data_IF_030770703464
#
_entry.id   IF_030770703464
#
_cell.length_a   1.000
_cell.length_b   1.000
_cell.length_c   1.000
_cell.angle_alpha   90.00
_cell.angle_beta   90.00
_cell.angle_gamma   90.00
#
_symmetry.space_group_name_H-M   'P 1'
#
loop_
_entity.id
_entity.type
_entity.pdbx_description
1 polymer ?
#
# COMPACT_ATOMS: atom_id res chain seq x y z
N UNK A 1 3.20 -16.99 -26.18
CA UNK A 1 2.95 -18.69 -24.92
C UNK A 1 2.73 -17.11 -24.22
N UNK A 2 1.17 -17.28 -23.31
CA UNK A 2 1.30 -16.22 -22.74
C UNK A 2 2.30 -16.84 -20.80
N UNK A 3 2.52 -15.99 -20.84
CA UNK A 3 3.60 -15.96 -19.20
C UNK A 3 2.74 -15.88 -18.07
N UNK A 4 2.42 -17.06 -17.95
CA UNK A 4 1.54 -17.03 -16.42
C UNK A 4 2.45 -16.45 -15.20
N UNK A 5 2.71 -15.82 -14.55
CA UNK A 5 3.45 -15.40 -13.55
C UNK A 5 2.52 -14.46 -12.89
N UNK A 6 2.23 -15.00 -11.35
CA UNK A 6 1.43 -14.45 -10.51
C UNK A 6 -0.02 -14.35 -10.34
N UNK A 7 -0.52 -13.57 -9.31
CA UNK A 7 -1.87 -13.55 -8.98
C UNK A 7 -2.81 -13.36 -10.38
N UNK A 8 -3.91 -14.09 -10.94
CA UNK A 8 -4.20 -14.35 -11.93
C UNK A 8 -5.42 -13.33 -11.66
N UNK A 9 -5.89 -11.88 -11.49
CA UNK A 9 -6.98 -11.57 -10.87
C UNK A 9 -6.48 -9.65 -10.72
N UNK A 10 -5.26 -9.79 -10.99
CA UNK A 10 -4.94 -8.05 -10.79
C UNK A 10 -5.29 -7.48 -12.56
N UNK A 11 -6.47 -6.80 -12.45
CA UNK A 11 -6.47 -5.64 -13.82
C UNK A 11 -5.49 -4.77 -13.77
N UNK A 12 -4.68 -4.30 -14.53
CA UNK A 12 -4.06 -3.40 -14.96
C UNK A 12 -4.71 -1.96 -15.19
N UNK A 13 -4.63 -1.16 -14.43
CA UNK A 13 -5.00 0.14 -14.25
C UNK A 13 -4.78 1.13 -14.13
N UNK A 14 -4.16 2.53 -14.81
CA UNK A 14 -3.59 3.75 -15.05
C UNK A 14 -4.51 4.37 -13.29
N UNK A 15 -5.59 4.66 -12.99
CA UNK A 15 -6.11 4.78 -11.88
C UNK A 15 -7.31 3.78 -11.09
N UNK A 16 -7.58 3.96 -9.65
CA UNK A 16 -8.64 3.17 -9.38
C UNK A 16 -9.32 2.48 -10.29
N UNK A 17 -10.14 1.70 -10.31
CA UNK A 17 -11.42 1.39 -10.98
C UNK A 17 -12.79 1.50 -9.73
N UNK A 18 -13.75 1.26 -9.96
CA UNK A 18 -15.09 1.35 -8.80
C UNK A 18 -14.35 -0.20 -8.01
N UNK A 19 -14.49 0.19 -6.90
CA UNK A 19 -14.04 -0.80 -5.81
C UNK A 19 -15.04 -1.60 -6.12
N UNK A 20 -14.28 -3.03 -6.56
CA UNK A 20 -14.84 -4.59 -6.52
C UNK A 20 -15.06 -4.88 -5.29
N UNK A 21 -15.71 -6.53 -5.52
CA UNK A 21 -15.97 -6.79 -4.57
C UNK A 21 -14.80 -6.97 -2.99
N UNK A 22 -14.79 -7.34 -1.83
CA UNK A 22 -13.87 -8.15 -1.03
C UNK A 22 -12.92 -8.83 -1.94
N UNK A 23 -11.58 -8.73 -1.56
CA UNK A 23 -10.87 -9.90 -2.33
C UNK A 23 -10.42 -9.79 -3.65
N UNK A 24 -11.03 -8.77 -4.73
CA UNK A 24 -10.73 -8.49 -5.83
C UNK A 24 -9.36 -7.39 -5.48
N UNK A 25 -8.50 -7.70 -6.92
CA UNK A 25 -7.56 -7.23 -6.77
C UNK A 25 -7.51 -6.15 -8.06
N UNK A 26 -6.23 -4.94 -7.69
CA UNK A 26 -5.96 -4.58 -9.49
C UNK A 26 -4.29 -4.17 -9.39
N UNK A 27 -3.82 -3.86 -10.26
CA UNK A 27 -2.54 -3.06 -10.72
C UNK A 27 -2.61 -1.72 -10.88
N UNK A 28 -2.06 -0.83 -10.44
CA UNK A 28 -1.92 0.26 -10.59
C UNK A 28 -0.43 0.25 -11.29
N UNK A 29 -0.74 0.98 -12.70
CA UNK A 29 0.62 0.97 -14.04
C UNK A 29 1.36 1.95 -13.81
N UNK A 30 0.40 3.35 -12.87
CA UNK A 30 1.15 4.77 -13.03
C UNK A 30 1.63 4.59 -11.32
N UNK A 31 1.69 4.18 -10.41
CA UNK A 31 1.97 4.00 -9.17
C UNK A 31 3.26 2.60 -9.09
N UNK A 32 2.37 1.91 -9.79
CA UNK A 32 3.80 0.52 -9.89
C UNK A 32 3.40 -0.53 -8.51
N UNK A 33 1.99 -0.89 -7.95
CA UNK A 33 1.44 -1.12 -6.91
C UNK A 33 0.43 -1.95 -7.01
N UNK A 34 0.06 -2.94 -6.34
CA UNK A 34 -1.03 -4.07 -6.49
C UNK A 34 -1.76 -3.14 -5.82
N UNK A 35 -3.09 -3.43 -5.21
CA UNK A 35 -4.07 -3.04 -4.92
C UNK A 35 -5.11 -4.26 -4.87
N UNK A 36 -5.76 -4.25 -3.24
CA UNK A 36 -6.82 -4.97 -2.69
C UNK A 36 -7.91 -4.77 -2.66
N UNK A 37 -9.42 -4.72 -3.23
CA UNK A 37 -10.50 -4.05 -2.32
C UNK A 37 -11.02 -4.79 -1.24
N UNK A 38 -11.57 -4.05 -0.34
CA UNK A 38 -12.63 -4.80 1.09
C UNK A 38 -13.70 -4.22 1.00
N UNK A 39 -14.54 -4.12 -0.34
CA UNK A 39 -15.61 -4.12 -0.66
C UNK A 39 -16.23 -2.55 -1.23
N UNK A 40 -14.97 -1.65 -0.55
CA UNK A 40 -15.71 -0.17 -0.36
C UNK A 40 -14.85 0.29 -0.53
N UNK A 41 -13.63 0.30 -0.22
CA UNK A 41 -11.99 1.03 -0.87
C UNK A 41 -11.12 -0.46 -1.52
N UNK A 42 -10.62 0.41 -2.20
CA UNK A 42 -8.73 0.00 -3.04
C UNK A 42 -7.78 0.48 -1.78
N UNK A 43 -7.49 -0.95 -1.17
CA UNK A 43 -6.46 -0.85 -0.13
C UNK A 43 -4.72 -1.33 -1.14
N UNK A 44 -3.71 -0.70 -0.76
CA UNK A 44 -2.36 -0.72 -1.51
C UNK A 44 -1.71 -2.13 -0.92
N UNK A 45 -1.76 -2.70 -1.55
CA UNK A 45 -0.96 -4.49 -1.03
C UNK A 45 0.39 -4.00 -1.29
N UNK A 46 1.28 -4.39 0.00
CA UNK A 46 2.37 -5.28 -0.03
C UNK A 46 3.60 -4.45 -0.16
N UNK A 47 4.17 -3.15 -0.46
CA UNK A 47 5.31 -2.14 -0.11
C UNK A 47 5.54 -1.48 0.91
N UNK A 48 6.51 -0.99 1.37
CA UNK A 48 6.82 0.19 2.68
C UNK A 48 6.78 1.31 1.21
N UNK A 49 5.97 2.21 1.73
CA UNK A 49 5.95 3.82 0.64
C UNK A 49 7.52 4.22 0.82
N UNK A 50 7.98 4.66 -0.01
CA UNK A 50 9.03 5.87 -0.30
C UNK A 50 8.79 6.94 -0.40
N UNK A 51 9.46 8.00 0.49
CA UNK A 51 9.45 9.65 -0.29
C UNK A 51 9.70 10.14 0.96
N UNK A 52 9.72 11.52 0.94
CA UNK A 52 9.96 12.51 1.85
C UNK A 52 9.21 13.21 2.90
N UNK A 53 8.10 12.89 2.59
CA UNK A 53 6.81 13.48 3.38
C UNK A 53 5.92 11.78 2.81
N UNK A 54 5.31 11.28 4.48
CA UNK A 54 4.43 10.30 5.25
C UNK A 54 3.36 10.13 3.81
N UNK A 55 3.05 9.18 3.91
CA UNK A 55 1.91 8.70 2.92
C UNK A 55 0.62 9.53 3.84
N UNK A 56 -0.62 9.97 3.41
CA UNK A 56 -1.83 11.15 3.92
C UNK A 56 -2.65 10.01 4.10
N UNK A 57 -3.05 9.06 3.42
CA UNK A 57 -3.93 7.77 3.79
C UNK A 57 -3.24 6.62 4.15
N UNK A 58 -3.08 6.23 5.18
CA UNK A 58 -2.14 5.34 5.32
C UNK A 58 -2.93 4.17 6.30
N UNK A 59 -2.46 2.79 5.89
CA UNK A 59 -3.13 1.25 6.30
C UNK A 59 -2.22 1.30 7.85
N UNK A 60 -3.16 0.96 9.01
CA UNK A 60 -2.42 0.21 9.94
C UNK A 60 -1.10 -1.15 9.95
N UNK A 61 -0.26 -0.50 10.27
CA UNK A 61 0.89 -1.20 9.67
C UNK A 61 1.38 -1.38 8.66
N UNK A 62 1.13 -0.30 7.58
CA UNK A 62 2.05 0.26 6.12
C UNK A 62 3.20 0.76 6.80
N UNK A 63 4.55 0.17 6.25
CA UNK A 63 5.59 0.31 6.28
C UNK A 63 6.18 1.72 5.63
N UNK A 64 6.79 3.06 5.52
CA UNK A 64 6.89 4.38 5.35
C UNK A 64 8.76 4.10 5.60
N UNK A 65 9.49 4.18 4.00
CA UNK A 65 10.77 4.57 4.70
C UNK A 65 11.34 6.10 3.66
N UNK A 66 11.61 6.65 5.05
CA UNK A 66 11.59 8.16 4.77
C UNK A 66 12.88 8.56 4.07
N UNK A 67 12.84 8.59 2.92
CA UNK A 67 14.20 9.10 2.00
C UNK A 67 14.94 10.14 1.82
N UNK A 68 14.84 11.69 2.64
CA UNK A 68 15.28 12.38 3.20
C UNK A 68 16.10 11.74 4.81
N UNK A 69 16.06 11.40 5.40
CA UNK A 69 16.13 11.07 6.75
C UNK A 69 16.59 9.76 6.74
N UNK A 70 16.95 9.11 5.90
CA UNK A 70 16.97 7.36 5.86
C UNK A 70 16.23 6.07 7.09
N UNK A 71 15.30 6.71 7.09
CA UNK A 71 14.41 6.01 8.59
C UNK A 71 13.15 5.61 8.03
N UNK A 72 13.55 4.38 8.64
CA UNK A 72 11.82 3.63 8.53
C UNK A 72 10.88 3.31 9.32
N UNK A 73 9.74 4.07 9.21
CA UNK A 73 8.39 4.13 9.99
C UNK A 73 7.67 2.97 9.89
N UNK A 74 6.72 2.70 10.79
CA UNK A 74 5.33 2.57 10.55
C UNK A 74 4.15 3.30 10.75
N UNK A 75 3.12 2.49 10.37
CA UNK A 75 1.73 3.57 10.88
C UNK A 75 0.86 2.73 11.72
N UNK A 76 1.24 2.90 12.92
CA UNK A 76 0.56 2.44 14.21
C UNK A 76 -0.84 3.27 14.91
N UNK A 77 -1.63 2.21 15.28
CA UNK A 77 -3.09 2.75 15.39
C UNK A 77 -2.86 1.75 17.42
N UNK A 78 -3.03 2.24 18.15
CA UNK A 78 -2.55 2.01 19.63
C UNK A 78 -4.24 2.16 20.44
N UNK A 79 -5.07 2.69 19.67
CA UNK A 79 -6.39 2.88 19.69
C UNK A 79 -7.45 3.62 20.31
N UNK A 80 -5.98 5.29 20.55
CA UNK A 80 -6.40 6.36 21.11
C UNK A 80 -5.93 7.42 19.84
N UNK A 81 -4.72 6.85 19.14
CA UNK A 81 -3.97 7.72 18.43
C UNK A 81 -3.61 6.94 17.13
N UNK A 82 -3.51 7.65 16.57
CA UNK A 82 -2.61 7.57 14.98
C UNK A 82 -1.67 7.56 14.42
N UNK A 83 -0.48 7.11 14.39
CA UNK A 83 1.39 7.91 14.02
C UNK A 83 1.87 6.82 13.21
N UNK A 84 2.74 7.69 12.65
CA UNK A 84 4.03 7.46 12.30
C UNK A 84 5.53 6.78 13.27
N UNK A 85 5.31 5.24 13.77
CA UNK A 85 6.73 5.30 15.04
C UNK A 85 7.80 5.19 14.13
N UNK A 86 8.86 5.61 14.17
CA UNK A 86 10.25 5.17 13.86
C UNK A 86 10.81 3.48 14.32
N UNK A 87 10.84 2.93 13.22
CA UNK A 87 11.61 1.75 13.62
C UNK A 87 13.14 1.65 13.86
N UNK A 88 13.30 1.29 15.14
CA UNK A 88 14.67 1.80 15.55
C UNK A 88 15.27 -0.05 15.54
N UNK A 89 16.58 0.09 14.68
CA UNK A 89 17.38 -0.73 14.95
C UNK A 89 18.52 -0.94 15.98
N UNK A 90 18.17 -2.09 16.86
CA UNK A 90 19.28 -1.75 17.99
C UNK A 90 20.48 -1.90 17.98
#
# INVERSE_FOLDING_TARGET
MARDYGITNAAPYASAPAAGAAGDTYWNTGEKALYGSDGTTWNRVGLASIGTTAPTTPTVGQLWWRSDSGKLYIYYDDGNSKQWVPVNLG
#
